data_IF_803202874853
#
_entry.id   IF_803202874853
#
_cell.length_a   1.000
_cell.length_b   1.000
_cell.length_c   1.000
_cell.angle_alpha   90.00
_cell.angle_beta   90.00
_cell.angle_gamma   90.00
#
_symmetry.space_group_name_H-M   'P 1'
#
loop_
_entity.id
_entity.type
_entity.pdbx_description
1 polymer ?
#
# COMPACT_ATOMS: atom_id res chain seq x y z
N UNK A 1 -7.27 -3.55 12.29
CA UNK A 1 -6.65 -4.38 11.18
C UNK A 1 -6.69 -5.77 10.88
N UNK A 2 -6.57 -6.82 10.19
CA UNK A 2 -6.66 -8.33 10.30
C UNK A 2 -5.16 -8.84 9.97
N UNK A 3 -4.55 -9.29 10.51
CA UNK A 3 -3.57 -10.74 10.02
C UNK A 3 -4.01 -10.96 8.44
N UNK A 4 -2.89 -10.70 7.44
CA UNK A 4 -2.48 -11.48 6.17
C UNK A 4 -2.04 -13.09 6.55
N UNK A 5 -2.48 -13.86 5.31
CA UNK A 5 -1.56 -15.00 5.62
C UNK A 5 0.44 -14.88 5.45
N UNK A 6 0.75 -15.79 6.23
CA UNK A 6 2.21 -16.34 5.88
C UNK A 6 2.40 -16.24 4.46
N UNK A 7 3.42 -16.36 3.98
CA UNK A 7 3.80 -16.21 2.51
C UNK A 7 5.25 -17.01 2.30
N UNK A 8 5.62 -17.88 2.31
CA UNK A 8 6.90 -18.65 2.48
C UNK A 8 7.19 -18.87 0.87
N UNK A 9 8.88 -18.58 0.48
CA UNK A 9 9.40 -18.45 -0.61
C UNK A 9 10.47 -19.73 -0.51
N UNK A 10 10.61 -20.15 -0.97
CA UNK A 10 11.40 -21.47 -1.38
C UNK A 10 12.54 -21.49 -2.43
N UNK A 11 13.37 -21.68 -2.69
CA UNK A 11 14.22 -21.92 -4.37
C UNK A 11 13.64 -23.28 -4.84
N UNK A 12 13.09 -23.44 -5.88
CA UNK A 12 11.93 -24.74 -6.30
C UNK A 12 13.17 -25.72 -7.54
N UNK A 13 13.75 -24.50 -8.52
CA UNK A 13 14.40 -24.88 -9.68
C UNK A 13 15.73 -23.72 -9.77
N UNK A 14 16.32 -23.47 -10.47
CA UNK A 14 17.01 -22.53 -10.98
C UNK A 14 16.49 -21.08 -11.36
N UNK A 15 14.99 -21.49 -11.88
CA UNK A 15 13.81 -20.15 -12.64
C UNK A 15 12.66 -20.04 -11.83
N UNK A 16 12.73 -20.96 -10.78
CA UNK A 16 11.32 -20.56 -10.38
C UNK A 16 11.29 -20.77 -8.78
N UNK A 17 10.22 -19.85 -7.95
CA UNK A 17 10.11 -19.70 -6.41
C UNK A 17 8.82 -20.96 -6.34
N UNK A 18 8.95 -21.74 -5.38
CA UNK A 18 8.15 -22.81 -4.62
C UNK A 18 7.60 -21.49 -3.42
N UNK A 19 6.47 -20.93 -3.72
CA UNK A 19 5.49 -20.39 -2.97
C UNK A 19 4.09 -20.87 -2.20
N UNK A 20 4.13 -20.87 -0.74
CA UNK A 20 2.77 -21.26 -0.09
C UNK A 20 2.59 -20.18 0.42
N UNK A 21 0.97 -20.16 0.55
CA UNK A 21 0.45 -18.78 0.56
C UNK A 21 -0.73 -20.00 2.01
N UNK A 22 -0.19 -19.41 3.17
CA UNK A 22 -0.91 -20.10 4.43
C UNK A 22 -1.30 -21.10 4.66
N UNK A 23 -2.14 -22.12 4.30
CA UNK A 23 -2.33 -23.64 4.57
C UNK A 23 -2.34 -24.13 3.38
N UNK A 24 -2.43 -22.79 2.02
CA UNK A 24 -2.43 -23.53 0.78
C UNK A 24 -1.32 -24.60 0.08
N UNK A 25 -1.35 -25.26 -0.90
CA UNK A 25 -0.77 -26.41 -1.40
C UNK A 25 0.73 -25.09 -1.89
N UNK A 26 1.96 -25.84 -2.12
CA UNK A 26 3.17 -24.69 -3.00
C UNK A 26 2.21 -24.53 -4.64
N UNK A 27 2.50 -23.80 -5.03
CA UNK A 27 2.55 -23.43 -6.43
C UNK A 27 4.08 -22.92 -6.74
N UNK A 28 4.70 -22.79 -8.09
CA UNK A 28 5.47 -22.55 -8.30
C UNK A 28 5.01 -20.98 -9.18
N UNK A 29 5.54 -19.44 -9.07
CA UNK A 29 5.55 -18.64 -9.15
C UNK A 29 4.17 -17.94 -9.34
N UNK A 30 3.44 -18.44 -8.48
CA UNK A 30 1.70 -17.99 -8.46
C UNK A 30 1.55 -16.57 -8.24
N UNK A 31 0.88 -15.82 -9.19
CA UNK A 31 0.25 -14.48 -9.08
C UNK A 31 -0.30 -15.01 -7.30
N UNK A 32 0.26 -13.43 -7.06
CA UNK A 32 -0.37 -13.46 -5.18
C UNK A 32 -1.14 -12.40 -5.14
N UNK A 33 -2.03 -12.78 -4.43
CA UNK A 33 -3.73 -12.00 -4.24
C UNK A 33 -3.59 -11.05 -3.07
N UNK A 34 -2.96 -9.73 -2.77
CA UNK A 34 -3.31 -9.30 -1.37
C UNK A 34 -4.34 -8.48 -1.04
N UNK A 35 -5.25 -8.24 -0.36
CA UNK A 35 -6.20 -7.97 0.68
C UNK A 35 -5.56 -6.23 0.82
N UNK A 36 -6.36 -5.18 0.74
CA UNK A 36 -6.00 -4.18 1.59
C UNK A 36 -6.14 -4.48 3.12
N UNK A 37 -5.82 -3.22 3.65
CA UNK A 37 -5.71 -3.48 5.48
C UNK A 37 -5.37 -4.78 6.02
N UNK A 38 -4.16 -5.21 5.52
CA UNK A 38 -3.52 -6.46 5.64
C UNK A 38 -2.55 -6.38 6.34
N UNK A 39 -1.95 -6.80 7.15
CA UNK A 39 -0.29 -7.16 7.24
C UNK A 39 0.22 -8.95 7.24
N UNK A 40 1.07 -9.02 6.07
CA UNK A 40 1.42 -10.04 5.70
C UNK A 40 3.17 -10.34 6.35
N UNK A 41 3.43 -11.63 6.54
CA UNK A 41 4.33 -12.07 7.03
C UNK A 41 5.18 -12.84 5.46
N UNK A 42 6.32 -12.52 5.07
CA UNK A 42 6.56 -12.62 3.48
C UNK A 42 8.23 -13.60 4.62
N UNK A 43 8.18 -14.68 4.23
CA UNK A 43 8.99 -16.09 4.10
C UNK A 43 10.20 -16.44 3.49
N UNK A 44 11.44 -15.72 3.28
CA UNK A 44 11.91 -16.54 2.48
C UNK A 44 13.38 -17.45 2.85
N UNK A 45 13.58 -18.76 2.00
CA UNK A 45 14.15 -19.23 2.14
C UNK A 45 14.38 -19.67 0.89
N UNK A 46 15.27 -19.33 0.29
CA UNK A 46 15.94 -19.62 -1.62
C UNK A 46 17.24 -19.56 -1.56
N UNK A 47 17.96 -19.61 -1.09
CA UNK A 47 19.46 -19.63 -1.14
C UNK A 47 19.74 -19.49 -2.58
N UNK A 48 21.02 -18.55 -3.08
CA UNK A 48 20.88 -18.35 -3.95
C UNK A 48 19.91 -17.73 -5.53
N UNK A 49 18.86 -17.29 -4.61
CA UNK A 49 17.77 -16.95 -5.66
C UNK A 49 16.96 -15.41 -4.43
N UNK A 50 18.26 -14.37 -4.58
CA UNK A 50 17.84 -13.34 -4.02
C UNK A 50 16.59 -12.57 -4.20
N UNK A 51 15.38 -12.60 -3.57
CA UNK A 51 14.46 -11.99 -3.39
C UNK A 51 13.78 -10.50 -3.44
N UNK A 52 13.47 -9.75 -3.80
CA UNK A 52 13.14 -8.54 -4.03
C UNK A 52 11.70 -8.36 -4.04
N UNK A 53 10.91 -7.45 -4.22
CA UNK A 53 9.55 -6.61 -4.55
C UNK A 53 10.14 -5.26 -5.39
N UNK A 54 9.33 -5.34 -6.74
CA UNK A 54 9.39 -4.02 -7.62
C UNK A 54 8.07 -3.40 -8.46
N UNK A 55 8.36 -2.20 -8.71
CA UNK A 55 7.04 -1.93 -9.22
C UNK A 55 7.29 -2.01 -10.54
N UNK A 56 8.09 -2.70 -11.13
CA UNK A 56 8.35 -3.42 -12.58
C UNK A 56 9.07 -4.18 -12.49
N UNK A 57 8.77 -5.57 -13.19
CA UNK A 57 9.97 -6.72 -13.92
C UNK A 57 10.76 -6.17 -14.41
N UNK A 58 11.99 -6.98 -14.12
CA UNK A 58 13.63 -6.51 -15.05
C UNK A 58 14.70 -7.23 -14.24
N UNK A 59 15.64 -7.74 -14.43
CA UNK A 59 16.80 -8.01 -13.84
C UNK A 59 17.39 -7.27 -13.53
N UNK A 60 17.98 -7.58 -12.13
CA UNK A 60 19.02 -7.14 -11.15
C UNK A 60 18.18 -6.00 -10.50
N UNK A 61 18.73 -5.30 -9.26
CA UNK A 61 17.99 -4.00 -8.43
C UNK A 61 17.38 -3.03 -8.85
N UNK A 62 16.86 -3.13 -10.56
CA UNK A 62 16.23 -2.02 -11.15
C UNK A 62 14.80 -1.75 -10.44
N UNK A 63 13.87 -1.09 -10.41
CA UNK A 63 12.63 -0.67 -10.19
C UNK A 63 12.44 -1.98 -9.03
N UNK A 64 13.35 -2.07 -7.84
CA UNK A 64 13.19 -2.21 -6.45
C UNK A 64 12.56 -1.19 -5.78
N UNK A 65 11.17 -2.19 -5.32
CA UNK A 65 10.57 -1.07 -4.58
C UNK A 65 10.93 0.15 -3.55
N UNK A 66 11.09 1.15 -3.76
CA UNK A 66 11.37 1.88 -2.53
C UNK A 66 10.13 2.67 -2.04
N UNK A 67 9.87 2.60 -0.57
CA UNK A 67 9.11 2.70 0.11
C UNK A 67 8.94 3.48 1.37
N UNK A 68 8.61 5.06 0.84
CA UNK A 68 8.86 6.12 1.40
C UNK A 68 7.01 6.27 2.03
N UNK A 69 6.83 5.71 2.99
CA UNK A 69 5.76 5.57 3.81
C UNK A 69 4.00 6.46 3.01
N UNK A 70 3.08 5.59 3.11
CA UNK A 70 1.45 5.74 2.56
C UNK A 70 0.83 4.72 2.07
N UNK A 71 1.09 4.18 0.95
CA UNK A 71 0.82 3.02 0.20
C UNK A 71 1.49 1.78 0.82
N UNK A 72 2.70 1.42 1.64
CA UNK A 72 2.93 0.31 1.53
C UNK A 72 3.47 0.45 2.99
N UNK A 73 3.50 -0.08 4.44
CA UNK A 73 4.37 -0.09 4.97
C UNK A 73 5.16 -1.23 5.03
N UNK A 74 6.56 -1.36 5.53
CA UNK A 74 7.59 -2.23 5.74
C UNK A 74 8.49 -2.23 6.60
N UNK A 75 8.60 -3.33 7.16
CA UNK A 75 9.71 -3.55 8.41
C UNK A 75 10.91 -3.45 7.81
N UNK A 76 12.36 -3.30 8.97
CA UNK A 76 13.37 -3.20 8.74
C UNK A 76 14.09 -3.79 8.17
N UNK A 77 13.77 -5.24 7.79
CA UNK A 77 14.30 -6.30 7.30
C UNK A 77 14.48 -6.34 5.35
N UNK A 78 13.44 -5.38 5.29
CA UNK A 78 12.79 -5.68 3.84
C UNK A 78 13.66 -5.35 2.28
N UNK A 79 13.72 -6.27 1.55
CA UNK A 79 14.90 -6.76 0.75
C UNK A 79 15.52 -5.90 -0.51
N UNK A 80 15.65 -4.91 -0.12
CA UNK A 80 15.96 -3.50 -0.97
C UNK A 80 16.80 -4.22 -1.60
N UNK A 81 18.06 -5.34 -1.51
CA UNK A 81 18.93 -5.65 -2.17
C UNK A 81 18.82 -6.87 -2.52
N UNK A 82 17.93 -7.46 -2.03
CA UNK A 82 17.60 -9.03 -2.44
C UNK A 82 17.85 -9.71 -0.98
N UNK A 83 17.35 -10.26 -0.49
CA UNK A 83 17.03 -11.75 0.74
C UNK A 83 16.87 -12.61 -0.35
N UNK A 84 18.04 -13.38 0.64
CA UNK A 84 18.20 -15.05 0.24
C UNK A 84 17.18 -16.20 1.33
N UNK A 85 17.24 -15.45 2.46
CA UNK A 85 16.67 -15.92 3.99
C UNK A 85 16.18 -14.84 5.02
N UNK A 86 15.16 -14.88 5.17
CA UNK A 86 14.91 -13.76 6.63
C UNK A 86 13.42 -13.94 6.51
N UNK A 87 13.08 -12.66 6.99
CA UNK A 87 11.37 -12.85 6.60
C UNK A 87 11.47 -11.06 7.10
N UNK A 88 10.32 -10.76 6.39
CA UNK A 88 9.90 -9.51 6.68
C UNK A 88 8.04 -8.89 6.31
N UNK A 89 7.94 -7.95 7.25
CA UNK A 89 5.94 -7.61 7.35
C UNK A 89 6.17 -6.93 6.05
N UNK A 90 4.85 -6.88 5.48
CA UNK A 90 4.71 -6.69 4.42
C UNK A 90 3.42 -5.81 4.36
N UNK A 91 2.98 -4.27 5.05
CA UNK A 91 1.69 -4.09 5.25
C UNK A 91 0.73 -3.25 4.10
N UNK A 92 -0.17 -3.32 3.68
CA UNK A 92 -1.06 -2.66 2.63
C UNK A 92 -1.62 -1.90 3.53
N UNK A 93 -1.58 -0.52 3.00
CA UNK A 93 -2.70 0.16 3.68
C UNK A 93 -4.23 0.65 3.11
N UNK A 94 -4.95 1.18 3.19
CA UNK A 94 -6.23 1.43 3.14
C UNK A 94 -6.48 1.97 1.84
N UNK A 95 -5.69 2.64 1.24
CA UNK A 95 -5.59 3.58 0.32
C UNK A 95 -4.51 3.51 -0.66
N UNK A 96 -3.88 2.09 -0.52
CA UNK A 96 -2.52 1.91 -1.32
C UNK A 96 -3.08 1.33 -2.98
N UNK A 97 -2.53 1.68 -3.87
CA UNK A 97 -3.30 1.96 -5.22
C UNK A 97 -2.95 -0.16 -5.43
N UNK A 98 -4.35 -0.28 -6.39
CA UNK A 98 -4.46 -1.30 -6.74
C UNK A 98 -3.68 -1.62 -8.00
N UNK A 99 -2.73 -1.09 -7.95
CA UNK A 99 -1.16 -1.11 -9.39
C UNK A 99 -0.73 -2.17 -8.61
N UNK A 100 -0.87 -3.67 -9.68
CA UNK A 100 0.37 -4.78 -9.71
C UNK A 100 1.51 -4.29 -8.93
N UNK A 101 2.35 -5.07 -7.94
CA UNK A 101 4.17 -4.98 -7.71
C UNK A 101 4.34 -6.67 -8.43
N UNK A 102 5.38 -6.35 -8.05
CA UNK A 102 5.91 -7.89 -8.56
C UNK A 102 6.81 -8.22 -7.60
N UNK A 103 7.20 -10.15 -7.17
CA UNK A 103 8.28 -10.24 -6.73
C UNK A 103 8.89 -10.80 -7.70
N UNK A 104 10.11 -10.48 -7.06
CA UNK A 104 11.48 -11.17 -8.54
C UNK A 104 12.81 -11.49 -7.51
N UNK A 105 13.22 -12.86 -8.24
CA UNK A 105 14.81 -13.22 -8.48
C UNK A 105 15.74 -11.63 -8.96
N UNK A 106 16.34 -11.12 -8.38
CA UNK A 106 17.52 -10.32 -8.86
C UNK A 106 18.27 -10.85 -9.84
N UNK A 107 18.44 -12.39 -9.77
CA UNK A 107 19.24 -12.98 -10.82
C UNK A 107 18.99 -13.72 -12.06
N UNK A 108 17.68 -13.74 -11.99
CA UNK A 108 16.79 -14.88 -13.39
C UNK A 108 15.22 -13.84 -13.43
N UNK A 109 15.24 -14.03 -14.56
CA UNK A 109 14.47 -12.74 -14.73
C UNK A 109 13.09 -12.78 -15.49
N UNK A 110 12.75 -14.54 -15.18
CA UNK A 110 11.57 -15.06 -15.23
C UNK A 110 11.02 -15.90 -13.94
N UNK A 111 12.16 -15.60 -13.14
CA UNK A 111 11.72 -16.01 -11.75
C UNK A 111 11.24 -15.04 -10.50
N UNK A 112 9.65 -15.00 -10.48
CA UNK A 112 8.39 -14.15 -9.89
C UNK A 112 7.34 -14.13 -11.00
N UNK A 113 6.60 -13.46 -10.04
CA UNK A 113 5.47 -12.98 -10.85
C UNK A 113 4.58 -11.87 -10.01
N UNK A 114 3.31 -11.74 -10.37
CA UNK A 114 2.63 -10.60 -9.64
C UNK A 114 2.03 -10.42 -8.06
N UNK A 115 2.11 -9.87 -7.62
CA UNK A 115 1.42 -9.05 -6.59
C UNK A 115 0.30 -8.23 -6.98
N UNK A 116 -1.14 -9.04 -7.03
CA UNK A 116 -2.23 -7.94 -7.41
C UNK A 116 -2.87 -7.90 -6.09
N UNK A 117 -3.65 -6.70 -5.65
CA UNK A 117 -4.29 -5.88 -4.62
C UNK A 117 -5.40 -5.77 -5.09
N UNK A 118 -6.81 -6.41 -4.06
CA UNK A 118 -8.00 -6.06 -3.62
C UNK A 118 -8.60 -6.10 -2.40
N UNK A 119 -9.60 -4.90 -3.07
CA UNK A 119 -10.34 -4.13 -2.19
C UNK A 119 -10.49 -5.25 -0.36
N UNK A 120 -10.27 -5.08 0.52
CA UNK A 120 -11.57 -5.78 1.49
C UNK A 120 -12.46 -4.37 1.98
N UNK A 121 -13.37 -4.93 2.23
CA UNK A 121 -14.52 -4.54 2.43
C UNK A 121 -14.83 -3.78 4.24
N UNK A 122 -14.12 -4.64 4.58
CA UNK A 122 -13.56 -4.38 5.83
C UNK A 122 -12.60 -3.48 6.46
N UNK A 123 -12.14 -2.83 5.09
CA UNK A 123 -11.21 -1.79 5.29
C UNK A 123 -11.63 -0.79 5.25
N UNK A 124 -12.72 -0.19 4.59
CA UNK A 124 -13.50 0.76 4.44
C UNK A 124 -14.56 1.16 5.60
N UNK A 125 -14.92 0.07 6.33
CA UNK A 125 -15.90 0.29 7.54
C UNK A 125 -15.89 1.04 8.58
N UNK A 126 -14.11 1.93 8.69
CA UNK A 126 -14.35 2.26 10.02
C UNK A 126 -14.72 4.17 9.71
N UNK A 127 -15.42 4.26 8.71
CA UNK A 127 -15.30 5.25 8.88
C UNK A 127 -17.12 5.77 8.12
N UNK A 128 -18.08 5.18 9.72
CA UNK A 128 -19.34 6.05 9.49
C UNK A 128 -20.44 5.16 8.48
N UNK A 129 -20.92 4.19 9.20
CA UNK A 129 -22.58 3.41 9.26
C UNK A 129 -23.28 3.92 10.04
N UNK A 130 -23.78 5.34 10.42
CA UNK A 130 -24.72 5.81 11.20
C UNK A 130 -26.01 5.40 10.40
N UNK A 131 -26.80 4.19 10.58
CA UNK A 131 -28.42 3.74 10.06
C UNK A 131 -29.28 4.26 11.29
N UNK A 132 -29.56 5.26 10.58
CA UNK A 132 -30.74 6.14 11.40
C UNK A 132 -32.04 5.31 11.50
N UNK A 133 -32.39 4.64 12.09
CA UNK A 133 -33.88 4.15 12.15
C UNK A 133 -34.05 3.11 13.39
N UNK A 134 -34.51 3.79 14.28
CA UNK A 134 -35.97 3.11 15.12
C UNK A 134 -36.58 4.22 16.29
N UNK A 135 -37.82 4.36 15.97
CA UNK A 135 -38.52 5.27 17.12
C UNK A 135 -38.68 5.49 18.27
N UNK A 136 -38.97 6.61 18.15
CA UNK A 136 -39.78 6.84 19.83
C UNK A 136 -40.54 8.46 19.30
N UNK A 137 -42.04 8.59 20.23
CA UNK A 137 -42.52 9.35 19.68
C UNK A 137 -42.39 10.30 20.80
N UNK A 138 -42.38 11.68 20.91
CA UNK A 138 -43.59 12.51 21.69
C UNK A 138 -43.15 13.97 21.66
N UNK A 139 -44.16 14.70 21.36
CA UNK A 139 -44.60 15.72 21.31
C UNK A 139 -44.74 17.37 20.21
N UNK A 140 -45.86 17.72 20.44
CA UNK A 140 -45.87 19.09 19.38
C UNK A 140 -45.94 20.39 20.32
N UNK A 141 -45.75 21.27 20.35
CA UNK A 141 -46.14 22.88 20.33
C UNK A 141 -45.28 24.12 19.63
N UNK A 142 -46.40 24.29 18.50
CA UNK A 142 -45.47 25.23 17.37
C UNK A 142 -45.65 26.80 17.99
N UNK A 143 -45.24 28.28 17.42
CA UNK A 143 -44.32 28.72 16.55
C UNK A 143 -43.90 30.10 17.07
N UNK A 144 -42.69 30.42 16.09
CA UNK A 144 -42.19 31.99 16.21
C UNK A 144 -42.67 33.38 16.91
N UNK A 145 -42.07 34.29 16.45
CA UNK A 145 -41.12 34.77 15.50
C UNK A 145 -39.77 35.36 15.52
N UNK A 146 -38.76 35.59 14.05
CA UNK A 146 -38.13 36.65 13.33
C UNK A 146 -36.93 37.34 14.05
N UNK A 147 -35.81 37.00 13.57
CA UNK A 147 -35.21 38.47 12.83
C UNK A 147 -33.61 38.02 12.10
N UNK A 148 -33.51 38.82 10.94
CA UNK A 148 -32.65 38.57 9.69
C UNK A 148 -31.34 38.78 10.81
N UNK A 149 -30.12 38.01 9.57
CA UNK A 149 -29.03 38.94 8.68
C UNK A 149 -28.31 37.89 8.13
N UNK A 150 -28.17 38.72 6.94
CA UNK A 150 -26.94 38.18 6.02
C UNK A 150 -25.61 38.44 6.57
N UNK A 151 -24.68 37.34 6.06
CA UNK A 151 -23.44 37.94 5.97
C UNK A 151 -22.54 37.22 5.08
N UNK A 152 -22.50 37.91 3.98
CA UNK A 152 -21.45 37.39 2.83
C UNK A 152 -19.78 37.93 3.30
N UNK A 153 -18.63 36.68 3.30
CA UNK A 153 -17.68 36.53 3.46
C UNK A 153 -16.57 36.13 2.06
N UNK A 154 -16.16 37.22 1.87
CA UNK A 154 -15.51 36.89 0.21
C UNK A 154 -14.44 36.17 0.83
N UNK A 155 -13.32 35.50 -0.85
CA UNK A 155 -12.57 34.84 -1.15
C UNK A 155 -11.46 36.10 -1.22
N UNK A 156 -10.22 36.02 -0.78
CA UNK A 156 -9.58 36.81 -0.90
C UNK A 156 -8.35 36.38 -1.34
N UNK A 157 -7.23 36.73 -2.21
CA UNK A 157 -6.05 36.46 -3.22
C UNK A 157 -4.55 36.68 -2.01
N UNK A 158 -3.90 35.44 -2.28
CA UNK A 158 -2.58 35.91 -2.63
C UNK A 158 -1.66 36.37 -1.72
N UNK A 159 -0.34 35.50 -2.08
CA UNK A 159 0.99 36.11 -2.38
C UNK A 159 1.98 35.52 -2.36
N UNK A 160 2.51 35.21 -3.34
CA UNK A 160 3.58 34.76 -4.10
C UNK A 160 4.88 36.06 -3.64
N UNK A 161 5.48 35.55 -3.16
CA UNK A 161 7.21 36.37 -2.93
C UNK A 161 7.78 35.56 -3.91
N UNK A 162 8.18 36.02 -4.89
CA UNK A 162 9.74 35.47 -5.99
C UNK A 162 10.23 36.69 -5.06
N UNK A 163 11.61 36.27 -5.11
CA UNK A 163 13.14 37.24 -4.99
C UNK A 163 14.27 36.75 -5.99
N UNK A 164 13.74 37.80 -7.13
CA UNK A 164 14.93 37.99 -7.92
C UNK A 164 15.78 38.87 -7.60
N UNK A 165 17.16 38.39 -7.19
CA UNK A 165 18.29 39.30 -7.47
C UNK A 165 19.38 39.00 -8.74
N UNK A 166 19.65 39.54 -9.72
CA UNK A 166 20.79 39.22 -10.98
C UNK A 166 21.68 40.54 -10.37
N UNK A 167 22.92 40.48 -10.42
CA UNK A 167 23.90 41.09 -11.73
C UNK A 167 25.00 40.87 -11.27
N UNK A 168 25.79 40.10 -12.01
CA UNK A 168 27.51 40.22 -12.38
C UNK A 168 27.92 41.56 -12.48
N UNK A 169 29.52 41.50 -12.24
CA UNK A 169 30.42 42.83 -13.21
C UNK A 169 31.76 41.79 -12.62
N UNK A 170 32.93 41.62 -13.42
CA UNK A 170 34.50 41.74 -13.81
C UNK A 170 35.00 41.52 -12.44
N UNK A 171 35.93 41.18 -12.23
CA UNK A 171 37.47 40.70 -12.44
C UNK A 171 38.47 39.59 -12.95
#
# INVERSE_FOLDING_TARGET
RKSGSTIIFRGASFDDYWVTVGMEEPALDPILTLELCRDYTFVVNAPGHPFVIKTRPGLGLDNVLDVDGGDYIVGDTFPTEGMEQGSFTFRVEEDAPLTSLFYQCTLHAGMGSKIDFVDDVACVSATGEESNGSEEIQDQQVPSPQSSTAVTSEKFYGLLVAVLVAIAILQ
#
